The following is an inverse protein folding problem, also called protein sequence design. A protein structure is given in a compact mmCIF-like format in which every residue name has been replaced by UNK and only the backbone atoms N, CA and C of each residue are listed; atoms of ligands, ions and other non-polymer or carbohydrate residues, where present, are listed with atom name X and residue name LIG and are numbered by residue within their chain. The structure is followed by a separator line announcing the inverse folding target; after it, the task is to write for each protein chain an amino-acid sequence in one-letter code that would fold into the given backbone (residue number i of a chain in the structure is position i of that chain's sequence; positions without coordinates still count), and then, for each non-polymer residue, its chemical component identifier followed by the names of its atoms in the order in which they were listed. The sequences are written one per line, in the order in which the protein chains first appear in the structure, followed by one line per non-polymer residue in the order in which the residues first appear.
data_IF_104322154919
#
_entry.id   IF_104322154919
#
_cell.length_a   1.000
_cell.length_b   1.000
_cell.length_c   1.000
_cell.angle_alpha   90.00
_cell.angle_beta   90.00
_cell.angle_gamma   90.00
#
_symmetry.space_group_name_H-M   'P 1'
#
loop_
_entity.id
_entity.type
_entity.pdbx_description
1 polymer ?
#
# COMPACT_ATOMS: atom_id res chain seq x y z
N UNK A 1 -17.85 1.03 25.64
CA UNK A 1 -16.79 1.96 24.83
C UNK A 1 -17.46 3.06 24.31
N UNK A 2 -17.12 4.60 24.46
CA UNK A 2 -17.46 5.85 23.71
C UNK A 2 -16.10 6.48 23.31
N UNK A 3 -16.33 7.28 22.23
CA UNK A 3 -15.28 8.03 22.10
C UNK A 3 -16.22 9.67 22.40
N UNK A 4 -15.42 10.62 22.80
CA UNK A 4 -16.19 11.71 23.72
C UNK A 4 -15.54 12.86 22.56
N UNK A 5 -16.53 13.99 21.67
CA UNK A 5 -16.00 14.86 21.02
C UNK A 5 -15.91 15.72 22.14
N UNK A 6 -14.03 16.58 21.94
CA UNK A 6 -14.17 17.34 22.97
C UNK A 6 -14.51 19.07 22.60
N UNK A 7 -15.10 18.90 21.94
CA UNK A 7 -15.84 20.44 21.26
C UNK A 7 -16.86 20.66 22.51
N UNK A 8 -18.03 19.27 22.60
CA UNK A 8 -19.28 19.68 23.52
C UNK A 8 -19.77 18.43 24.51
N UNK A 9 -18.53 17.46 24.34
CA UNK A 9 -19.03 16.44 25.02
C UNK A 9 -19.55 15.21 24.80
N UNK A 10 -20.23 15.52 24.11
CA UNK A 10 -21.35 14.10 23.38
C UNK A 10 -20.36 13.56 22.84
N UNK A 11 -20.48 12.04 23.62
CA UNK A 11 -20.42 10.76 23.63
C UNK A 11 -20.66 9.45 22.38
N UNK A 12 -20.33 9.21 21.77
CA UNK A 12 -20.43 8.07 20.56
C UNK A 12 -20.20 6.88 20.71
N UNK A 13 -20.73 6.24 20.39
CA UNK A 13 -20.16 4.49 20.15
C UNK A 13 -19.97 4.27 19.06
N UNK A 14 -19.47 2.46 18.57
CA UNK A 14 -19.19 2.64 17.84
C UNK A 14 -19.47 1.99 16.59
N UNK A 15 -21.14 1.78 17.17
CA UNK A 15 -22.37 2.16 16.31
C UNK A 15 -22.75 3.07 15.23
N UNK A 16 -21.86 4.13 16.10
CA UNK A 16 -22.36 5.62 15.67
C UNK A 16 -23.53 6.23 15.98
N UNK A 17 -24.04 5.83 17.05
CA UNK A 17 -24.87 6.34 17.62
C UNK A 17 -24.51 7.15 18.86
N UNK A 18 -25.22 7.86 19.47
CA UNK A 18 -24.76 9.11 20.71
C UNK A 18 -25.34 8.67 21.76
N UNK A 19 -24.26 8.12 22.72
CA UNK A 19 -24.64 7.78 23.89
C UNK A 19 -24.89 8.74 25.03
N UNK A 20 -23.88 9.63 24.90
CA UNK A 20 -24.05 11.21 26.15
C UNK A 20 -24.38 11.99 25.74
N UNK A 21 -24.96 13.35 26.09
CA UNK A 21 -24.71 14.46 25.68
C UNK A 21 -24.88 15.48 27.15
N UNK A 22 -23.75 15.80 27.77
CA UNK A 22 -24.03 15.86 29.14
C UNK A 22 -24.62 17.45 29.68
N UNK A 23 -25.21 18.54 28.56
CA UNK A 23 -26.00 19.48 29.23
C UNK A 23 -26.98 19.52 29.17
N UNK A 24 -27.55 18.19 28.00
CA UNK A 24 -29.08 18.23 27.39
C UNK A 24 -29.83 17.94 28.15
N UNK A 25 -31.47 18.86 28.77
CA UNK A 25 -32.31 18.32 29.42
C UNK A 25 -33.44 17.92 28.80
N UNK A 26 -33.05 17.69 27.62
CA UNK A 26 -33.87 17.01 26.60
C UNK A 26 -32.61 16.51 25.03
N UNK A 27 -33.31 15.48 25.29
CA UNK A 27 -32.24 14.90 23.56
C UNK A 27 -32.67 15.18 22.48
N UNK A 28 -32.13 15.31 21.15
CA UNK A 28 -32.71 15.74 20.09
C UNK A 28 -33.41 14.19 19.76
N UNK A 29 -34.62 13.89 18.55
CA UNK A 29 -35.26 12.53 18.67
C UNK A 29 -34.33 11.71 17.90
N UNK A 30 -33.76 11.56 17.24
CA UNK A 30 -33.14 10.40 17.41
C UNK A 30 -32.04 10.08 18.19
N UNK A 31 -31.28 10.92 18.74
CA UNK A 31 -30.67 10.22 20.31
C UNK A 31 -31.58 9.60 20.94
N UNK A 32 -32.38 10.75 20.91
CA UNK A 32 -33.20 9.47 21.83
C UNK A 32 -33.95 8.56 21.58
N UNK A 33 -33.93 7.68 20.43
CA UNK A 33 -34.49 6.72 19.84
C UNK A 33 -33.40 5.74 19.82
N UNK A 34 -31.99 6.43 20.24
CA UNK A 34 -30.86 5.54 19.84
C UNK A 34 -30.35 4.96 18.26
N UNK A 35 -30.60 5.72 17.82
CA UNK A 35 -30.76 6.03 16.41
C UNK A 35 -29.06 5.98 15.59
N UNK A 36 -29.05 5.75 14.83
CA UNK A 36 -26.94 6.27 14.73
C UNK A 36 -27.12 7.51 13.73
N UNK A 37 -26.41 8.70 14.48
CA UNK A 37 -26.27 10.05 14.18
C UNK A 37 -24.88 10.18 13.65
N UNK A 38 -23.78 9.37 13.43
CA UNK A 38 -22.79 9.84 12.86
C UNK A 38 -22.73 8.43 11.76
N UNK A 39 -22.25 8.59 10.83
CA UNK A 39 -21.88 7.20 9.99
C UNK A 39 -20.22 6.17 10.48
N UNK A 40 -20.43 5.30 10.96
CA UNK A 40 -19.24 4.49 11.19
C UNK A 40 -18.91 3.51 9.94
N UNK A 41 -17.20 3.28 9.69
CA UNK A 41 -16.68 2.70 8.59
C UNK A 41 -16.49 1.71 9.53
N UNK A 42 -16.23 0.50 7.86
CA UNK A 42 -16.17 -0.42 8.17
C UNK A 42 -14.52 -1.00 8.25
N UNK A 43 -13.58 -1.21 9.51
CA UNK A 43 -12.21 -1.34 9.65
C UNK A 43 -11.47 -2.66 10.02
N UNK A 44 -10.79 -2.74 9.67
CA UNK A 44 -9.62 -4.60 9.72
C UNK A 44 -8.62 -3.87 10.48
N UNK A 45 -8.44 -4.44 11.56
CA UNK A 45 -6.82 -4.29 11.96
C UNK A 45 -6.26 -5.87 11.46
N UNK A 46 -5.13 -5.60 9.90
CA UNK A 46 -4.16 -6.89 10.28
C UNK A 46 -2.83 -5.95 9.61
N UNK A 47 -2.30 -6.82 9.71
CA UNK A 47 -0.33 -6.97 9.40
C UNK A 47 0.21 -5.55 10.24
N UNK A 48 -0.47 -5.26 11.37
CA UNK A 48 -0.35 -4.29 12.06
C UNK A 48 -0.72 -3.49 11.57
N UNK A 49 -1.51 -2.87 10.69
CA UNK A 49 -1.94 -1.98 10.02
C UNK A 49 -3.67 -1.73 10.02
N UNK A 50 -3.99 -0.36 10.19
CA UNK A 50 -5.12 -0.45 10.21
C UNK A 50 -6.12 0.47 9.08
N UNK A 51 -6.88 -0.91 8.45
CA UNK A 51 -7.53 -0.58 7.15
C UNK A 51 -9.18 -0.05 7.62
N UNK A 52 -9.03 0.81 6.53
CA UNK A 52 -10.60 1.43 6.82
C UNK A 52 -10.91 1.25 4.99
N UNK A 53 -12.42 0.73 4.71
CA UNK A 53 -13.39 0.11 3.81
C UNK A 53 -13.75 2.10 3.52
N UNK A 54 -13.71 2.14 1.85
CA UNK A 54 -14.30 3.51 1.44
C UNK A 54 -14.94 2.92 0.23
N UNK A 55 -16.12 2.92 -0.27
CA UNK A 55 -16.71 3.11 -1.39
C UNK A 55 -17.05 4.22 -1.62
N UNK A 56 -17.79 4.83 -2.38
CA UNK A 56 -18.89 6.45 -3.26
C UNK A 56 -20.46 6.04 -2.95
N UNK A 57 -20.69 4.47 -3.10
CA UNK A 57 -22.18 4.08 -2.81
C UNK A 57 -22.44 3.82 -1.53
N UNK A 58 -21.68 3.57 -0.43
CA UNK A 58 -21.52 2.92 0.39
C UNK A 58 -21.46 1.53 0.21
N UNK A 59 -21.31 1.02 -0.85
CA UNK A 59 -21.42 -0.53 -0.56
C UNK A 59 -20.42 -1.35 0.56
N UNK A 60 -21.01 -1.83 1.35
CA UNK A 60 -20.62 -2.82 2.50
C UNK A 60 -18.94 -3.61 1.64
N UNK A 61 -18.09 -3.75 2.63
CA UNK A 61 -16.65 -4.38 2.20
C UNK A 61 -17.22 -5.74 1.19
N UNK A 62 -16.39 -5.76 0.25
CA UNK A 62 -16.72 -7.15 -0.33
C UNK A 62 -15.18 -7.86 -0.95
N UNK A 63 -14.06 -7.98 -0.44
CA UNK A 63 -13.04 -8.38 -0.24
C UNK A 63 -12.10 -7.71 1.08
N UNK A 64 -11.53 -8.56 1.66
CA UNK A 64 -10.39 -8.72 2.40
C UNK A 64 -9.03 -8.02 2.16
N UNK A 65 -8.41 -7.36 2.81
CA UNK A 65 -6.79 -7.20 2.76
C UNK A 65 -5.99 -8.72 2.85
N UNK A 66 -4.75 -8.54 2.02
CA UNK A 66 -4.08 -9.79 1.86
C UNK A 66 -3.19 -10.08 3.81
N UNK A 67 -3.34 -11.14 4.16
CA UNK A 67 -2.89 -11.57 5.16
C UNK A 67 -1.24 -11.40 4.55
N UNK A 68 -0.51 -10.94 5.66
CA UNK A 68 0.98 -11.15 5.38
C UNK A 68 1.28 -11.94 6.70
N UNK A 69 2.06 -12.92 6.10
CA UNK A 69 2.78 -13.99 7.62
C UNK A 69 3.80 -13.13 8.28
N UNK A 70 4.63 -12.33 7.50
CA UNK A 70 5.85 -12.07 7.54
C UNK A 70 5.95 -10.69 8.67
N UNK A 71 4.71 -10.46 8.51
CA UNK A 71 3.68 -8.81 9.81
C UNK A 71 3.81 -9.49 10.69
N UNK A 72 3.28 -10.95 10.64
CA UNK A 72 2.80 -11.26 12.33
C UNK A 72 4.00 -11.15 13.30
N UNK A 73 3.71 -10.51 14.67
CA UNK A 73 4.26 -10.58 15.80
C UNK A 73 4.67 -11.67 15.81
N UNK A 74 3.98 -12.52 15.94
CA UNK A 74 4.42 -14.19 16.74
C UNK A 74 5.34 -14.56 15.67
N UNK A 75 5.60 -14.45 14.45
CA UNK A 75 6.55 -14.60 13.40
C UNK A 75 7.90 -14.61 13.92
N UNK A 76 8.37 -15.19 14.64
CA UNK A 76 10.29 -15.09 15.28
C UNK A 76 10.92 -14.91 13.88
N UNK A 77 10.79 -15.59 12.81
CA UNK A 77 11.63 -15.02 11.70
C UNK A 77 12.41 -14.00 11.03
N UNK A 78 10.88 -13.35 11.35
CA UNK A 78 11.17 -11.81 10.63
C UNK A 78 11.46 -10.78 12.11
N UNK A 79 11.70 -9.78 11.20
CA UNK A 79 12.27 -8.88 12.82
C UNK A 79 11.22 -7.78 12.38
N UNK A 80 11.32 -7.09 13.50
CA UNK A 80 10.66 -5.15 13.40
C UNK A 80 10.08 -4.54 12.23
N UNK A 81 9.01 -4.30 12.24
CA UNK A 81 8.56 -3.06 11.09
C UNK A 81 9.37 -1.76 10.75
N UNK A 82 9.75 -1.39 10.39
CA UNK A 82 10.48 -0.03 9.83
C UNK A 82 9.63 0.45 8.69
N UNK A 83 8.63 1.70 9.26
CA UNK A 83 7.55 2.40 8.78
C UNK A 83 8.57 3.62 8.08
N UNK A 84 8.33 3.71 7.03
CA UNK A 84 8.09 5.56 5.82
C UNK A 84 7.06 5.76 5.59
N UNK A 85 6.92 6.82 5.19
CA UNK A 85 5.75 7.76 4.75
C UNK A 85 6.27 8.93 3.63
N UNK A 86 5.55 8.89 2.98
CA UNK A 86 5.56 9.91 1.76
C UNK A 86 3.75 10.74 1.63
N UNK A 87 3.73 12.02 2.05
CA UNK A 87 2.75 12.82 1.04
C UNK A 87 3.06 13.08 -0.64
N UNK A 88 2.50 12.46 -1.77
CA UNK A 88 2.56 12.45 -3.05
C UNK A 88 1.84 12.81 -3.34
N UNK A 89 2.18 14.22 -4.67
CA UNK A 89 1.21 14.68 -5.60
C UNK A 89 0.79 14.03 -6.41
N UNK A 90 0.08 12.42 -6.31
CA UNK A 90 -0.18 12.06 -7.60
C UNK A 90 -1.58 11.54 -7.19
N UNK A 91 -2.43 11.15 -8.10
CA UNK A 91 -3.57 9.48 -8.08
C UNK A 91 -3.04 9.11 -7.98
N UNK A 92 -3.43 7.54 -7.05
CA UNK A 92 -3.15 6.43 -6.20
C UNK A 92 -3.04 5.59 -7.45
N UNK A 93 -4.03 5.75 -8.34
CA UNK A 93 -3.55 4.86 -9.60
C UNK A 93 -2.21 5.06 -10.51
N UNK A 94 -1.49 5.98 -10.32
CA UNK A 94 -0.56 6.46 -10.88
C UNK A 94 0.59 5.65 -10.44
N UNK A 95 0.68 5.50 -8.89
CA UNK A 95 1.48 4.94 -8.54
C UNK A 95 1.60 3.35 -8.38
N UNK A 96 0.12 2.22 -8.92
CA UNK A 96 -0.17 1.24 -9.09
C UNK A 96 0.94 1.15 -10.42
N UNK A 97 0.31 2.00 -11.31
CA UNK A 97 1.06 1.60 -12.66
C UNK A 97 2.50 1.33 -12.91
N UNK A 98 3.05 1.57 -12.19
CA UNK A 98 4.76 1.80 -11.55
C UNK A 98 4.87 0.02 -11.37
N UNK A 99 4.05 -0.67 -11.06
CA UNK A 99 4.22 -2.16 -10.57
C UNK A 99 4.07 -2.63 -12.36
N UNK A 100 3.83 -2.47 -12.97
CA UNK A 100 3.52 -2.75 -14.54
C UNK A 100 4.53 -2.57 -15.49
N UNK A 101 5.15 -1.46 -15.23
CA UNK A 101 6.46 -0.28 -16.10
C UNK A 101 7.46 -1.13 -15.65
N UNK A 102 8.54 -2.16 -16.39
CA UNK A 102 9.49 -2.35 -16.27
C UNK A 102 10.70 -1.48 -16.32
N UNK A 103 10.55 -0.36 -17.45
CA UNK A 103 11.53 0.02 -18.37
C UNK A 103 11.84 1.54 -17.19
N UNK A 104 11.04 2.08 -16.67
CA UNK A 104 11.30 3.22 -15.84
C UNK A 104 12.99 2.86 -14.48
N UNK A 105 12.58 1.27 -14.27
CA UNK A 105 13.74 0.66 -13.50
C UNK A 105 15.01 1.24 -13.91
N UNK A 106 15.12 0.99 -15.16
CA UNK A 106 16.93 1.42 -15.93
C UNK A 106 16.51 3.01 -16.05
N UNK A 107 15.63 3.83 -16.38
CA UNK A 107 15.58 5.47 -16.83
C UNK A 107 15.57 6.04 -15.65
N UNK A 108 15.15 5.67 -14.53
CA UNK A 108 14.96 6.57 -13.28
C UNK A 108 15.56 6.40 -12.27
N UNK A 109 15.43 4.88 -12.08
CA UNK A 109 16.12 3.94 -11.40
C UNK A 109 17.84 3.92 -11.19
N UNK A 110 18.12 3.86 -12.91
CA UNK A 110 19.63 3.98 -12.72
C UNK A 110 20.01 2.20 -13.01
N UNK A 111 18.93 1.11 -12.98
CA UNK A 111 19.45 -0.68 -13.19
C UNK A 111 20.18 -0.06 -14.35
N UNK A 112 21.10 -1.66 -14.06
CA UNK A 112 22.11 -2.27 -15.23
C UNK A 112 21.31 -2.48 -16.39
N UNK A 113 20.14 -3.03 -15.97
CA UNK A 113 19.29 -3.46 -16.91
C UNK A 113 17.66 -3.45 -17.39
N UNK A 114 17.14 -3.16 -18.09
CA UNK A 114 15.14 -3.39 -17.69
C UNK A 114 14.84 -4.65 -17.11
N UNK A 115 14.26 -5.15 -15.60
CA UNK A 115 14.05 -6.46 -15.03
C UNK A 115 13.08 -6.74 -16.43
N UNK A 116 13.47 -8.23 -16.33
CA UNK A 116 12.38 -8.93 -17.47
C UNK A 116 11.27 -9.80 -16.32
N UNK A 117 9.88 -9.15 -17.24
CA UNK A 117 8.88 -9.35 -16.33
C UNK A 117 8.30 -11.18 -16.86
N UNK A 118 8.34 -11.89 -15.72
CA UNK A 118 7.45 -13.02 -16.16
C UNK A 118 5.98 -12.59 -15.37
N UNK A 119 4.66 -13.73 -16.12
CA UNK A 119 3.69 -13.63 -16.45
C UNK A 119 2.82 -12.70 -14.97
N UNK A 120 2.18 -11.42 -15.62
CA UNK A 120 1.32 -10.61 -14.52
C UNK A 120 -0.06 -11.43 -14.62
N UNK A 121 -0.73 -11.92 -13.33
CA UNK A 121 -2.25 -12.19 -13.47
C UNK A 121 -2.66 -11.11 -12.79
N UNK A 122 -3.70 -11.40 -13.38
CA UNK A 122 -5.34 -10.07 -13.11
C UNK A 122 -6.40 -11.10 -12.80
N UNK A 123 -6.51 -11.21 -11.39
CA UNK A 123 -7.43 -12.53 -10.54
C UNK A 123 -8.61 -11.28 -9.47
N UNK A 124 -9.80 -11.21 -10.30
CA UNK A 124 -10.55 -10.17 -9.22
C UNK A 124 -10.06 -9.36 -8.70
N UNK A 125 -9.80 -9.05 -7.55
CA UNK A 125 -9.73 -8.14 -7.04
C UNK A 125 -8.23 -8.06 -6.74
N UNK A 126 -7.47 -9.24 -7.01
CA UNK A 126 -5.98 -9.71 -6.96
C UNK A 126 -5.38 -9.26 -8.19
N UNK A 127 -3.75 -8.83 -8.02
CA UNK A 127 -2.67 -8.78 -8.83
C UNK A 127 -1.32 -9.36 -8.48
N UNK A 128 -0.80 -10.17 -9.07
CA UNK A 128 0.12 -10.71 -8.97
C UNK A 128 1.25 -10.36 -10.44
N UNK A 129 2.48 -10.45 -9.81
CA UNK A 129 3.46 -10.30 -10.68
C UNK A 129 5.23 -10.82 -10.04
N UNK A 130 6.12 -11.16 -11.05
CA UNK A 130 7.34 -10.70 -10.44
C UNK A 130 8.47 -10.71 -11.14
N UNK A 131 9.10 -10.04 -11.32
CA UNK A 131 10.39 -9.48 -12.35
C UNK A 131 11.44 -10.12 -11.27
N UNK A 132 12.75 -10.67 -12.70
CA UNK A 132 13.86 -11.15 -12.25
C UNK A 132 14.94 -10.07 -12.75
N UNK A 133 15.81 -9.79 -11.93
CA UNK A 133 16.90 -8.57 -11.98
C UNK A 133 17.91 -9.72 -11.86
N UNK A 134 19.19 -9.66 -12.59
CA UNK A 134 20.64 -9.80 -12.43
C UNK A 134 21.51 -8.59 -11.78
N UNK A 135 22.10 -8.82 -10.72
CA UNK A 135 22.66 -7.97 -10.07
C UNK A 135 24.01 -8.00 -9.39
N UNK A 136 24.79 -7.78 -9.93
CA UNK A 136 26.28 -7.10 -9.50
C UNK A 136 27.08 -7.21 -8.23
N UNK A 137 27.78 -7.99 -8.00
CA UNK A 137 27.96 -7.98 -6.61
C UNK A 137 29.20 -7.83 -6.20
N UNK A 138 30.05 -7.43 -5.17
CA UNK A 138 31.37 -7.81 -4.99
C UNK A 138 31.93 -8.86 -4.64
N UNK A 139 30.95 -9.53 -4.68
CA UNK A 139 30.98 -11.72 -4.62
C UNK A 139 30.90 -11.99 -6.11
N UNK A 140 30.25 -11.28 -6.87
CA UNK A 140 29.42 -12.35 -8.14
C UNK A 140 27.86 -12.05 -8.40
N UNK A 141 28.09 -12.27 -9.51
CA UNK A 141 26.40 -11.68 -10.20
C UNK A 141 25.52 -13.10 -9.01
N UNK A 142 24.63 -12.62 -8.91
CA UNK A 142 23.20 -13.02 -8.13
C UNK A 142 22.05 -12.55 -9.12
N UNK A 143 20.68 -13.43 -9.10
CA UNK A 143 19.49 -13.30 -9.20
C UNK A 143 19.11 -12.87 -8.31
N UNK A 144 17.95 -11.47 -8.45
CA UNK A 144 17.26 -10.83 -7.73
C UNK A 144 15.23 -11.42 -7.96
N UNK A 145 15.09 -11.43 -7.30
CA UNK A 145 13.72 -11.49 -7.62
C UNK A 145 12.57 -10.49 -6.76
N UNK A 146 11.66 -9.84 -7.43
CA UNK A 146 10.97 -9.20 -7.12
C UNK A 146 9.30 -9.59 -7.38
N UNK A 147 8.85 -10.07 -6.16
CA UNK A 147 7.91 -10.52 -6.81
C UNK A 147 6.87 -9.70 -5.98
N UNK A 148 5.51 -9.17 -6.45
CA UNK A 148 4.62 -8.08 -6.01
C UNK A 148 2.91 -8.90 -6.21
N UNK A 149 2.27 -8.43 -5.18
CA UNK A 149 1.28 -8.79 -5.05
C UNK A 149 -0.03 -7.73 -4.82
N UNK A 150 -1.45 -7.53 -5.18
CA UNK A 150 -2.04 -6.10 -4.48
C UNK A 150 -3.57 -6.92 -4.76
N UNK A 151 -4.20 -6.43 -3.47
CA UNK A 151 -5.17 -6.53 -3.29
C UNK A 151 -6.24 -5.33 -3.21
N UNK A 152 -6.99 -5.25 -3.87
CA UNK A 152 -7.31 -3.99 -4.22
C UNK A 152 -6.75 -3.06 -4.75
N UNK A 153 -6.79 -1.49 -4.36
CA UNK A 153 -5.82 -0.50 -5.17
C UNK A 153 -5.00 0.02 -4.24
N UNK A 154 -5.35 -0.18 -2.44
CA UNK A 154 -4.38 -0.03 -1.70
C UNK A 154 -4.02 -0.41 -1.13
N UNK A 155 -3.71 -1.46 -1.30
CA UNK A 155 -2.81 -2.60 -0.20
C UNK A 155 -2.13 -2.87 -1.73
N UNK A 156 -0.71 -3.10 -1.58
CA UNK A 156 0.45 -4.16 -2.78
C UNK A 156 1.45 -4.67 -1.73
N UNK A 157 1.72 -5.79 -1.74
CA UNK A 157 2.72 -6.76 -0.80
C UNK A 157 4.39 -6.67 -1.79
N UNK A 158 5.31 -6.20 -1.63
CA UNK A 158 7.04 -6.61 -2.63
C UNK A 158 7.59 -7.53 -1.62
N UNK A 159 7.84 -8.68 -2.49
CA UNK A 159 8.86 -9.41 -1.59
C UNK A 159 10.47 -9.19 -2.95
N UNK A 160 11.16 -9.37 -1.95
CA UNK A 160 12.73 -9.23 -2.66
C UNK A 160 13.44 -10.34 -1.83
N UNK A 161 13.73 -11.23 -2.56
CA UNK A 161 15.06 -12.26 -2.26
C UNK A 161 16.22 -12.44 -3.28
N UNK A 162 17.19 -13.42 -2.29
CA UNK A 162 18.31 -13.10 -3.24
C UNK A 162 19.63 -13.02 -2.63
N UNK A 163 19.66 -11.06 -1.45
CA UNK A 163 20.80 -10.83 -1.15
C UNK A 163 20.19 -10.93 0.14
N UNK A 164 18.60 -10.07 0.57
CA UNK A 164 18.51 -10.45 2.22
C UNK A 164 17.34 -10.11 1.61
N UNK A 165 16.77 -10.84 2.53
CA UNK A 165 14.77 -11.57 2.40
C UNK A 165 13.98 -9.98 3.17
N UNK A 166 13.59 -9.55 2.12
CA UNK A 166 12.81 -8.24 2.42
C UNK A 166 11.60 -7.86 1.71
N UNK A 167 10.42 -7.47 2.66
CA UNK A 167 8.79 -7.53 2.25
C UNK A 167 8.79 -6.49 2.70
N UNK A 168 8.12 -5.52 1.63
CA UNK A 168 7.56 -4.30 1.69
C UNK A 168 6.28 -4.70 1.71
N UNK A 169 5.27 -3.88 2.60
CA UNK A 169 3.82 -3.57 2.72
C UNK A 169 3.91 -2.38 2.09
N UNK A 170 3.53 -1.37 0.65
CA UNK A 170 3.31 -0.89 0.26
C UNK A 170 1.88 -0.29 0.29
N UNK A 171 1.40 0.42 1.43
CA UNK A 171 -0.13 0.88 2.02
C UNK A 171 -0.36 2.33 1.02
N UNK A 172 -1.06 2.64 0.23
CA UNK A 172 -1.59 3.78 -0.30
C UNK A 172 -2.93 4.12 0.16
N UNK A 173 -2.98 5.73 0.36
CA UNK A 173 -4.46 5.99 1.32
C UNK A 173 -4.62 7.15 0.11
N UNK A 174 -5.78 7.72 -0.79
CA UNK A 174 -5.93 8.59 -1.24
C UNK A 174 -6.31 9.59 -0.43
N UNK A 175 -5.99 10.86 -0.46
CA UNK A 175 -5.82 12.12 0.02
C UNK A 175 -7.31 12.82 -0.80
N UNK A 176 -6.69 13.14 -1.93
CA UNK A 176 -7.87 13.61 -2.82
C UNK A 176 -7.57 12.99 -4.29
N UNK A 177 -8.41 13.64 -5.19
CA UNK A 177 -8.45 13.49 -6.89
C UNK A 177 -6.66 13.16 -6.99
N UNK A 178 -6.02 14.57 -6.64
CA UNK A 178 -4.14 14.84 -7.04
C UNK A 178 -3.48 14.24 -5.74
N UNK A 179 -3.54 14.26 -4.96
CA UNK A 179 -2.98 13.63 -3.78
C UNK A 179 -3.04 11.98 -3.03
N UNK A 180 -1.86 11.41 -2.67
CA UNK A 180 -1.38 10.65 -2.50
C UNK A 180 -1.37 10.18 -0.83
N UNK A 181 -1.30 9.15 0.15
CA UNK A 181 -0.07 9.35 1.19
C UNK A 181 0.27 7.57 0.51
N UNK A 182 1.60 7.45 0.61
CA UNK A 182 1.96 6.24 1.12
C UNK A 182 2.62 5.57 2.49
N UNK A 183 2.28 4.63 2.94
CA UNK A 183 3.21 4.26 4.08
C UNK A 183 3.77 2.96 3.36
N UNK A 184 4.88 2.60 3.60
CA UNK A 184 5.92 1.63 3.05
C UNK A 184 6.43 1.67 5.16
N UNK A 185 6.41 -0.10 4.34
CA UNK A 185 6.61 -0.27 6.12
C UNK A 185 7.46 -2.10 5.40
N UNK A 186 8.69 -1.56 5.98
CA UNK A 186 9.82 -2.98 5.75
C UNK A 186 9.79 -4.01 6.66
N UNK A 187 9.75 -5.04 6.69
CA UNK A 187 10.19 -6.11 7.10
C UNK A 187 11.60 -7.16 6.85
N UNK A 188 12.22 -7.77 7.56
CA UNK A 188 13.73 -8.15 7.09
C UNK A 188 13.72 -9.20 7.63
N UNK A 189 13.93 -10.54 6.94
CA UNK A 189 14.58 -12.03 7.60
C UNK A 189 15.67 -11.63 8.59
N UNK A 190 15.04 -12.70 9.76
CA UNK A 190 16.23 -12.20 10.67
C UNK A 190 17.49 -13.20 10.28
N UNK A 191 18.41 -12.64 10.99
CA UNK A 191 19.96 -13.83 10.32
C UNK A 191 20.36 -14.35 11.98
N UNK A 192 20.29 -15.37 12.34
CA UNK A 192 20.61 -16.00 13.51
C UNK A 192 19.95 -15.68 15.20
N UNK A 193 18.86 -15.00 14.42
CA UNK A 193 17.52 -14.42 15.62
C UNK A 193 17.90 -13.22 15.97
N UNK A 194 18.37 -12.72 14.54
CA UNK A 194 18.47 -10.93 15.29
C UNK A 194 17.99 -10.13 14.05
N UNK A 195 17.46 -8.88 14.28
CA UNK A 195 17.22 -8.39 13.19
C UNK A 195 18.76 -7.69 12.14
N UNK A 196 18.34 -7.98 11.35
CA UNK A 196 19.37 -7.43 10.48
C UNK A 196 19.55 -5.77 10.50
N UNK A 197 20.36 -5.17 10.76
CA UNK A 197 20.99 -3.93 11.01
C UNK A 197 22.63 -3.77 10.42
N UNK A 198 22.50 -2.50 9.58
CA UNK A 198 23.68 -2.20 8.71
C UNK A 198 23.37 -2.94 7.35
N UNK A 199 24.51 -2.66 7.02
CA UNK A 199 25.35 -3.36 5.34
C UNK A 199 23.88 -2.89 4.08
N UNK A 200 23.67 -4.24 3.93
CA UNK A 200 22.80 -4.79 2.78
C UNK A 200 21.73 -4.66 2.95
N UNK A 201 20.92 -4.88 4.68
CA UNK A 201 19.80 -4.94 4.91
C UNK A 201 19.16 -3.37 4.59
N UNK A 202 19.99 -2.64 5.19
CA UNK A 202 20.18 -1.29 5.38
C UNK A 202 19.80 -0.05 3.83
N UNK A 203 20.93 -0.83 3.28
CA UNK A 203 21.35 -0.60 1.94
C UNK A 203 19.77 -0.74 0.81
N UNK A 204 19.34 -1.99 0.85
CA UNK A 204 17.87 -2.10 0.38
C UNK A 204 17.31 -1.15 0.44
N UNK A 205 16.50 -0.87 2.12
CA UNK A 205 15.60 0.27 2.53
C UNK A 205 15.62 1.22 2.31
N UNK A 206 16.85 1.78 2.19
CA UNK A 206 17.74 3.41 1.54
C UNK A 206 16.99 3.15 0.02
N UNK A 207 17.55 2.62 -1.05
CA UNK A 207 17.52 2.72 -2.61
C UNK A 207 16.23 2.26 -2.54
N UNK A 208 15.25 1.83 -1.52
CA UNK A 208 13.62 1.50 -2.30
C UNK A 208 12.94 2.92 -1.84
N UNK A 209 13.64 3.61 -0.98
CA UNK A 209 13.37 4.52 -0.48
C UNK A 209 13.59 5.75 -0.94
N UNK A 210 14.91 5.85 -1.51
CA UNK A 210 15.30 7.09 -2.85
C UNK A 210 14.60 6.85 -3.98
N UNK A 211 14.28 5.40 -4.62
CA UNK A 211 13.30 5.21 -5.61
C UNK A 211 12.09 5.91 -5.63
N UNK A 212 11.69 5.57 -4.18
CA UNK A 212 10.02 6.43 -4.29
C UNK A 212 10.00 7.98 -4.34
N UNK A 213 11.62 8.77 -4.05
CA UNK A 213 11.48 9.77 -4.31
C UNK A 213 11.80 10.63 -5.60
N UNK A 214 12.46 9.41 -6.13
CA UNK A 214 12.59 9.86 -7.94
C UNK A 214 11.01 9.60 -8.67
N UNK A 215 10.66 8.22 -8.29
CA UNK A 215 9.36 8.02 -9.19
C UNK A 215 8.81 9.50 -8.44
N UNK A 216 8.53 10.04 -7.08
CA UNK A 216 7.28 11.13 -6.83
C UNK A 216 7.42 12.38 -7.76
N UNK A 217 8.59 12.87 -8.22
CA UNK A 217 8.84 13.75 -9.03
C UNK A 217 8.54 13.77 -10.41
N UNK A 218 8.67 12.09 -11.07
CA UNK A 218 8.17 12.33 -12.20
C UNK A 218 6.06 12.10 -11.94
N UNK A 219 5.58 11.91 -11.02
CA UNK A 219 4.71 11.43 -10.79
C UNK A 219 3.74 12.84 -10.75
N UNK A 220 4.68 14.02 -9.77
CA UNK A 220 4.12 15.38 -9.64
C UNK A 220 3.69 15.77 -10.64
N UNK A 221 4.34 15.83 -12.16
CA UNK A 221 4.60 16.12 -13.49
C UNK A 221 3.73 15.27 -14.55
N UNK A 222 3.29 13.63 -14.31
CA UNK A 222 2.61 13.34 -15.30
C UNK A 222 1.12 13.08 -15.85
N UNK A 223 1.02 13.47 -16.58
CA UNK A 223 -0.31 13.57 -17.02
C UNK A 223 -1.11 12.16 -17.48
N UNK A 224 -2.03 12.27 -17.14
CA UNK A 224 -3.32 10.58 -17.31
C UNK A 224 -4.13 11.05 -19.31
N UNK A 225 -3.75 9.95 -19.67
CA UNK A 225 -4.15 9.73 -20.85
C UNK A 225 -5.00 8.37 -21.40
N UNK A 226 -6.46 8.80 -21.45
CA UNK A 226 -7.20 7.23 -21.59
C UNK A 226 -6.36 6.74 -22.42
N UNK A 227 -5.69 6.96 -23.79
CA UNK A 227 -5.00 5.95 -24.44
C UNK A 227 -3.85 6.41 -24.28
N UNK A 228 -2.84 5.93 -23.80
CA UNK A 228 -1.73 6.14 -23.90
C UNK A 228 -0.50 5.56 -24.98
N UNK A 229 0.28 5.80 -25.87
CA UNK A 229 0.71 5.42 -27.16
C UNK A 229 1.81 4.24 -26.09
N UNK A 230 1.86 3.38 -26.69
CA UNK A 230 2.74 1.89 -25.83
C UNK A 230 3.86 1.73 -27.05
N UNK A 231 4.58 1.15 -26.54
CA UNK A 231 5.25 0.12 -27.36
C UNK A 231 5.34 -1.05 -27.04
N UNK A 232 6.24 -1.75 -27.86
CA UNK A 232 6.26 -3.31 -27.94
C UNK A 232 7.18 -4.08 -26.43
N UNK A 233 7.51 -3.12 -25.86
CA UNK A 233 8.65 -3.11 -24.46
C UNK A 233 7.87 -2.51 -23.44
N UNK A 234 6.55 -1.75 -23.51
CA UNK A 234 5.92 -1.24 -22.28
C UNK A 234 4.79 -2.79 -21.64
N UNK A 235 4.67 -2.67 -20.25
CA UNK A 235 4.33 -3.18 -19.64
C UNK A 235 2.94 -3.53 -19.61
N UNK A 236 2.15 -4.42 -19.17
CA UNK A 236 0.96 -4.71 -19.55
C UNK A 236 -0.29 -3.62 -18.97
N UNK A 237 -0.13 -2.06 -19.35
CA UNK A 237 -0.98 -0.87 -18.89
C UNK A 237 -2.05 -1.20 -18.96
N UNK A 238 -2.10 -1.29 -20.42
CA UNK A 238 -4.38 -1.74 -21.11
C UNK A 238 -4.65 -2.82 -19.86
N UNK A 239 -4.19 -4.31 -19.66
CA UNK A 239 -4.55 -4.90 -18.42
C UNK A 239 -4.74 -4.17 -16.88
N UNK A 240 -3.63 -3.95 -17.02
CA UNK A 240 -3.77 -2.73 -15.35
C UNK A 240 -4.97 -1.75 -15.37
N UNK A 241 -5.09 -1.06 -16.21
CA UNK A 241 -6.12 0.00 -16.29
C UNK A 241 -7.61 -0.32 -15.63
N UNK A 242 -7.67 -1.63 -17.09
CA UNK A 242 -8.86 -2.31 -16.94
C UNK A 242 -9.42 -3.40 -15.44
N UNK A 243 -8.17 -4.11 -14.60
CA UNK A 243 -8.18 -4.26 -13.47
C UNK A 243 -8.35 -3.42 -12.68
N UNK A 244 -7.94 -1.93 -12.91
CA UNK A 244 -7.89 -1.00 -11.78
C UNK A 244 -9.39 -0.51 -11.67
N UNK A 245 -10.10 -0.49 -13.08
CA UNK A 245 -11.31 0.67 -12.98
C UNK A 245 -12.61 -0.10 -12.78
N UNK A 246 -12.57 -1.27 -11.87
CA UNK A 246 -13.36 -1.91 -10.83
C UNK A 246 -13.84 -1.30 -9.83
N UNK A 247 -12.69 -0.77 -9.53
CA UNK A 247 -12.68 0.18 -8.20
C UNK A 247 -12.71 1.72 -7.63
N UNK A 248 -13.66 2.02 -9.17
CA UNK A 248 -14.35 3.36 -9.11
C UNK A 248 -15.84 2.87 -9.44
#
# INVERSE_FOLDING_TARGET
DSIVCPFHGWAYNGDGQCTDVPYANNLPPKVARGEQVIRPWAVRELNQVIFVWYHPDQVAPHFEPEVIAEADPANNDWGEMKLHRWDIHTHMQEIGENAVDPAHFLYVHGTQNIPTPEVMQFDGVHRSGKLVSKMATPRGEIVGIIANNSTGPGQATVRFSGICDTVLMANITPVDQENSRAFYAFIQKKVDGKDPVGGVADAIVKDICKQMGEDSIIWAHKKYFDKPMLCDNDGPFAKFRKWYSQFY
#
